data_IF_712134234698
#
_entry.id   IF_712134234698
#
_cell.length_a   1.000
_cell.length_b   1.000
_cell.length_c   1.000
_cell.angle_alpha   90.00
_cell.angle_beta   90.00
_cell.angle_gamma   90.00
#
_symmetry.space_group_name_H-M   'P 1'
#
loop_
_entity.id
_entity.type
_entity.pdbx_description
1 polymer ?
#
# COMPACT_ATOMS: atom_id res chain seq x y z
N UNK A 1 21.74 39.66 13.98
CA UNK A 1 21.24 39.12 12.59
C UNK A 1 21.43 38.01 11.49
N UNK A 2 20.38 37.43 11.70
CA UNK A 2 21.05 36.18 10.46
C UNK A 2 19.16 35.62 10.09
N UNK A 3 18.50 35.62 9.10
CA UNK A 3 17.35 36.10 7.95
C UNK A 3 16.88 34.47 8.30
N UNK A 4 15.52 35.08 8.50
CA UNK A 4 14.72 34.13 8.51
C UNK A 4 14.52 33.57 6.66
N UNK A 5 14.57 31.95 6.67
CA UNK A 5 14.19 31.58 5.65
C UNK A 5 12.82 31.08 5.58
N UNK A 6 11.51 31.77 4.80
CA UNK A 6 10.51 31.98 4.52
C UNK A 6 10.31 30.27 3.82
N UNK A 7 10.04 28.98 4.59
CA UNK A 7 9.69 28.18 3.68
C UNK A 7 8.30 28.63 2.58
N UNK A 8 7.93 28.34 1.25
CA UNK A 8 6.59 28.69 0.77
C UNK A 8 5.69 27.88 1.60
N UNK A 9 4.88 28.54 2.17
CA UNK A 9 3.76 28.45 3.20
C UNK A 9 2.85 28.50 1.77
N UNK A 10 2.69 27.38 1.04
CA UNK A 10 1.46 26.70 0.16
C UNK A 10 0.30 27.26 0.69
N UNK A 11 -0.65 28.18 1.26
CA UNK A 11 -1.60 28.17 1.88
C UNK A 11 -2.59 27.79 0.79
N UNK A 12 -2.81 26.62 0.82
CA UNK A 12 -4.02 26.53 -0.30
C UNK A 12 -5.59 26.80 0.77
N UNK A 13 -6.10 27.59 0.17
CA UNK A 13 -7.17 28.28 0.73
C UNK A 13 -8.18 27.51 0.54
N UNK A 14 -9.10 26.46 1.06
CA UNK A 14 -9.90 26.05 1.15
C UNK A 14 -10.25 24.92 0.00
N UNK A 15 -9.88 23.48 -0.26
CA UNK A 15 -9.96 22.31 -0.75
C UNK A 15 -9.83 21.07 -0.51
N UNK A 16 -9.96 20.84 1.34
CA UNK A 16 -9.56 19.73 1.71
C UNK A 16 -10.68 19.10 1.38
N UNK A 17 -11.71 19.01 1.18
CA UNK A 17 -13.33 17.93 0.79
C UNK A 17 -12.87 16.75 -0.14
N UNK A 18 -12.30 16.53 -1.21
CA UNK A 18 -11.99 15.55 -1.84
C UNK A 18 -10.77 14.82 -1.38
N UNK A 19 -10.32 15.20 -0.10
CA UNK A 19 -8.97 14.49 -0.09
C UNK A 19 -8.86 13.21 1.17
N UNK A 20 -8.63 11.89 1.14
CA UNK A 20 -8.42 11.16 1.93
C UNK A 20 -7.38 10.99 2.69
N UNK A 21 -6.99 11.39 3.93
CA UNK A 21 -6.52 10.70 5.23
C UNK A 21 -5.42 9.65 4.87
N UNK A 22 -4.55 9.34 4.96
CA UNK A 22 -3.66 8.38 4.99
C UNK A 22 -2.78 8.49 5.92
N UNK A 23 -2.84 6.88 7.05
CA UNK A 23 -1.47 6.78 7.86
C UNK A 23 -0.54 5.18 6.91
N UNK A 24 0.56 5.72 6.85
CA UNK A 24 1.94 4.89 6.60
C UNK A 24 2.27 4.27 8.00
N UNK A 25 2.54 2.24 7.99
CA UNK A 25 3.17 1.92 9.01
C UNK A 25 4.10 0.80 8.36
N UNK A 26 5.02 0.18 8.80
CA UNK A 26 5.40 -0.76 8.42
C UNK A 26 4.76 -2.30 8.61
N UNK A 27 4.62 -3.01 7.63
CA UNK A 27 4.02 -4.28 8.04
C UNK A 27 5.14 -5.72 7.74
N UNK A 28 5.06 -5.89 8.94
CA UNK A 28 6.21 -7.18 8.99
C UNK A 28 5.55 -8.66 8.52
N UNK A 29 6.07 -9.01 7.21
CA UNK A 29 6.12 -10.08 6.69
C UNK A 29 6.61 -11.60 7.33
N UNK A 30 7.51 -11.16 8.27
CA UNK A 30 7.90 -12.41 9.24
C UNK A 30 9.63 -12.10 8.43
N UNK A 31 10.64 -13.23 9.28
CA UNK A 31 11.67 -13.65 8.82
C UNK A 31 12.19 -14.46 7.63
N UNK A 32 11.29 -14.80 7.12
CA UNK A 32 11.42 -15.60 6.02
C UNK A 32 11.02 -14.70 5.02
N UNK A 33 10.82 -13.50 5.29
CA UNK A 33 10.63 -12.65 3.62
C UNK A 33 11.88 -11.80 3.64
N UNK A 34 12.33 -10.67 2.53
CA UNK A 34 12.94 -10.38 1.80
C UNK A 34 12.34 -9.14 0.96
N UNK A 35 11.93 -8.09 1.02
CA UNK A 35 12.09 -7.03 2.34
C UNK A 35 11.18 -7.99 3.54
N UNK A 36 11.46 -7.77 4.87
CA UNK A 36 11.22 -8.24 5.74
C UNK A 36 10.28 -7.23 6.25
N UNK A 37 9.72 -6.27 6.35
CA UNK A 37 9.21 -5.00 6.10
C UNK A 37 8.98 -4.22 5.34
N UNK A 38 7.92 -4.09 5.12
CA UNK A 38 6.82 -2.74 4.20
C UNK A 38 6.20 -1.76 4.27
N UNK A 39 6.69 -0.28 3.52
CA UNK A 39 5.71 0.46 4.06
C UNK A 39 4.57 0.80 3.32
N UNK A 40 3.56 0.03 4.16
CA UNK A 40 2.30 -0.05 3.49
C UNK A 40 1.18 1.69 4.34
N UNK A 41 1.07 2.15 3.33
CA UNK A 41 -0.38 2.93 3.83
C UNK A 41 -1.94 2.51 3.17
N UNK A 42 -2.52 2.98 4.67
CA UNK A 42 -4.10 2.62 5.36
C UNK A 42 -4.83 4.12 5.71
N UNK A 43 -5.81 4.07 4.18
CA UNK A 43 -6.88 4.60 4.53
C UNK A 43 -7.55 5.29 5.46
N UNK A 44 -7.98 6.53 5.85
CA UNK A 44 -9.06 6.38 7.14
C UNK A 44 -10.51 6.84 6.44
N UNK A 45 -11.48 5.78 6.80
CA UNK A 45 -12.61 5.41 5.93
C UNK A 45 -13.71 6.81 5.91
N UNK A 46 -13.56 7.96 6.85
CA UNK A 46 -13.92 9.15 7.43
C UNK A 46 -13.46 10.42 6.93
N UNK A 47 -12.70 10.62 6.11
CA UNK A 47 -11.54 11.87 5.71
C UNK A 47 -12.58 12.46 4.50
N UNK A 48 -13.60 12.33 3.52
CA UNK A 48 -14.02 12.73 2.72
C UNK A 48 -15.38 13.14 3.29
N UNK A 49 -16.21 14.12 2.19
CA UNK A 49 -17.72 14.59 2.39
C UNK A 49 -18.50 13.53 1.92
N UNK A 50 -19.46 13.74 2.91
CA UNK A 50 -20.56 12.82 2.82
C UNK A 50 -20.99 12.14 1.03
N UNK A 51 -21.51 11.19 1.34
CA UNK A 51 -22.00 10.21 -0.17
C UNK A 51 -20.64 9.55 -0.85
N UNK A 52 -19.45 9.87 -0.13
CA UNK A 52 -18.21 9.17 -0.82
C UNK A 52 -17.32 8.39 0.54
N UNK A 53 -16.14 7.51 -0.24
CA UNK A 53 -16.03 6.67 1.20
C UNK A 53 -14.01 6.86 0.54
N UNK A 54 -13.56 6.36 1.34
CA UNK A 54 -11.97 6.27 1.07
C UNK A 54 -11.62 5.29 1.04
N UNK A 55 -10.80 4.53 -0.76
CA UNK A 55 -10.35 3.72 -0.78
C UNK A 55 -8.81 3.57 -1.19
N UNK A 56 -7.89 2.37 -0.45
CA UNK A 56 -7.31 1.82 -0.59
C UNK A 56 -6.44 1.93 -2.23
N UNK A 57 -5.53 2.89 -2.84
CA UNK A 57 -5.11 2.23 -4.24
C UNK A 57 -4.01 1.12 -3.95
N UNK A 58 -3.73 -0.04 -3.74
CA UNK A 58 -2.62 -0.83 -3.51
C UNK A 58 -1.91 -0.97 -5.09
N UNK A 59 -0.62 -1.12 -4.92
CA UNK A 59 0.61 -1.46 -5.88
C UNK A 59 1.08 -3.14 -5.15
N UNK A 60 1.17 -3.37 -5.66
CA UNK A 60 1.79 -5.05 -5.96
C UNK A 60 2.95 -5.10 -6.35
N UNK A 61 4.03 -5.20 -5.02
CA UNK A 61 4.80 -5.27 -4.92
C UNK A 61 5.68 -6.91 -4.78
N UNK A 62 6.81 -7.15 -5.55
CA UNK A 62 7.61 -8.54 -5.43
C UNK A 62 8.37 -8.62 -4.16
N UNK A 63 8.09 -9.61 -3.29
CA UNK A 63 8.89 -9.80 -2.40
C UNK A 63 9.53 -11.38 -2.48
N UNK A 64 10.13 -11.70 -1.58
CA UNK A 64 10.68 -12.93 -1.71
C UNK A 64 10.80 -13.61 -0.63
N UNK A 65 10.24 -15.12 -0.81
CA UNK A 65 9.81 -15.71 0.36
C UNK A 65 11.21 -16.81 0.49
N UNK A 66 11.79 -17.52 1.93
CA UNK A 66 12.21 -18.59 1.60
C UNK A 66 11.44 -19.81 1.29
N UNK A 67 12.01 -20.83 0.52
CA UNK A 67 11.57 -22.44 0.25
C UNK A 67 11.52 -22.87 1.97
N UNK A 68 10.47 -23.70 2.01
CA UNK A 68 10.52 -24.81 2.69
C UNK A 68 10.20 -25.96 1.93
N UNK A 69 10.40 -26.91 2.55
CA UNK A 69 10.58 -28.66 2.10
C UNK A 69 9.12 -28.89 1.48
N UNK A 70 8.01 -28.01 1.29
CA UNK A 70 6.36 -28.56 1.06
C UNK A 70 6.27 -27.99 -0.30
N UNK A 71 7.43 -26.80 -0.70
CA UNK A 71 6.94 -26.22 -1.72
C UNK A 71 7.53 -26.93 -3.62
N UNK A 72 7.84 -28.11 -2.86
CA UNK A 72 8.20 -28.86 -3.93
C UNK A 72 9.54 -28.35 -5.27
N UNK A 73 10.07 -29.11 -6.04
CA UNK A 73 11.19 -28.02 -7.14
C UNK A 73 10.19 -27.23 -8.28
N UNK A 74 8.57 -27.38 -8.64
CA UNK A 74 8.23 -26.64 -9.26
C UNK A 74 7.60 -25.32 -8.77
N UNK A 75 7.88 -24.66 -8.14
CA UNK A 75 7.42 -23.28 -7.65
C UNK A 75 8.04 -22.57 -8.95
N UNK A 76 6.85 -22.43 -9.57
CA UNK A 76 6.94 -21.38 -11.26
C UNK A 76 7.58 -20.17 -10.87
N UNK A 77 7.16 -19.73 -9.69
CA UNK A 77 7.82 -18.29 -9.45
C UNK A 77 9.19 -17.69 -8.66
N UNK A 78 10.11 -19.66 -8.81
CA UNK A 78 11.52 -19.33 -9.60
C UNK A 78 11.75 -19.21 -10.60
N UNK A 79 11.06 -19.34 -11.61
CA UNK A 79 11.22 -19.38 -12.86
C UNK A 79 12.16 -17.67 -13.28
N UNK A 80 11.10 -16.93 -12.37
CA UNK A 80 11.62 -15.43 -12.62
C UNK A 80 12.97 -15.20 -11.92
N UNK A 81 13.34 -15.61 -10.59
CA UNK A 81 14.37 -15.05 -10.27
C UNK A 81 15.87 -15.30 -10.67
N UNK A 82 16.88 -15.12 -11.07
CA UNK A 82 18.60 -15.37 -11.01
C UNK A 82 18.80 -16.53 -10.56
N UNK A 83 19.09 -17.82 -11.39
CA UNK A 83 19.37 -19.02 -10.99
C UNK A 83 20.28 -19.15 -9.40
N UNK A 84 20.95 -18.12 -8.91
CA UNK A 84 21.75 -18.24 -7.86
C UNK A 84 20.67 -18.39 -6.48
N UNK A 85 19.25 -17.04 -6.99
CA UNK A 85 18.52 -17.86 -5.91
C UNK A 85 17.68 -18.70 -5.84
N UNK A 86 17.23 -19.09 -6.86
CA UNK A 86 16.18 -20.31 -6.91
C UNK A 86 16.26 -20.99 -6.01
N UNK A 87 16.82 -21.53 -6.10
CA UNK A 87 17.69 -23.02 -4.75
C UNK A 87 17.05 -22.26 -3.34
N UNK A 88 17.12 -21.13 -3.18
CA UNK A 88 16.62 -20.90 -1.16
C UNK A 88 15.11 -20.10 -1.31
N UNK A 89 15.22 -18.86 -2.62
CA UNK A 89 13.92 -18.32 -2.42
C UNK A 89 13.31 -18.40 -3.39
N UNK A 90 12.03 -18.13 -3.31
CA UNK A 90 10.41 -18.06 -3.95
C UNK A 90 10.25 -16.38 -4.72
N UNK A 91 9.89 -16.00 -5.43
CA UNK A 91 9.34 -14.55 -5.27
C UNK A 91 7.92 -14.55 -5.33
N UNK A 92 6.94 -13.75 -4.36
CA UNK A 92 5.80 -13.82 -4.30
C UNK A 92 5.26 -12.25 -4.92
N UNK A 93 4.14 -12.16 -4.72
CA UNK A 93 3.64 -10.59 -5.15
C UNK A 93 2.89 -10.03 -3.82
N UNK A 94 3.26 -9.01 -3.40
CA UNK A 94 2.40 -8.60 -2.10
C UNK A 94 1.54 -7.49 -2.29
N UNK A 95 0.48 -7.13 -2.08
CA UNK A 95 -0.62 -5.77 -2.29
C UNK A 95 0.19 -4.65 -1.29
N UNK A 96 0.50 -3.54 -1.31
CA UNK A 96 0.70 -2.78 -0.79
C UNK A 96 -0.02 -1.47 -0.60
N UNK A 97 -0.64 -0.71 0.27
CA UNK A 97 -1.87 0.74 0.31
C UNK A 97 -0.76 1.59 -0.29
N UNK A 98 -0.65 2.41 -1.56
CA UNK A 98 0.25 3.75 -2.14
C UNK A 98 -0.42 4.84 -1.55
N UNK A 99 -1.78 4.98 -1.80
CA UNK A 99 -1.98 5.94 -2.16
C UNK A 99 -4.16 5.81 -1.47
N UNK A 100 -4.35 6.88 -1.37
CA UNK A 100 -6.08 7.04 -0.85
C UNK A 100 -7.03 7.64 -1.73
N UNK A 101 -8.00 7.18 -2.33
CA UNK A 101 -8.54 8.08 -3.41
C UNK A 101 -10.15 7.99 -2.93
N UNK A 102 -11.14 9.34 -3.02
CA UNK A 102 -12.25 9.75 -3.02
C UNK A 102 -13.25 9.27 -3.76
N UNK A 103 -14.05 8.48 -3.70
CA UNK A 103 -14.77 7.61 -4.80
C UNK A 103 -16.21 7.99 -3.72
N UNK A 104 -17.56 7.95 -5.08
CA UNK A 104 -18.51 7.95 -4.68
C UNK A 104 -18.90 6.57 -4.12
N UNK A 105 -20.27 6.60 -3.18
CA UNK A 105 -20.21 5.57 -2.15
C UNK A 105 -21.56 5.00 -3.01
N UNK A 106 -21.79 3.86 -3.77
CA UNK A 106 -22.40 3.55 -4.74
C UNK A 106 -23.74 2.67 -3.54
N UNK A 107 -23.20 2.50 -2.22
CA UNK A 107 -23.73 1.32 -1.74
C UNK A 107 -25.33 2.27 -0.41
N UNK A 108 -25.28 3.93 -1.02
CA UNK A 108 -26.61 4.38 -0.39
C UNK A 108 -28.16 4.58 -1.37
N UNK A 109 -27.57 3.69 -2.69
CA UNK A 109 -29.16 3.74 -3.72
C UNK A 109 -30.05 2.19 -3.15
N UNK A 110 -29.58 1.60 -2.09
CA UNK A 110 -30.64 0.00 -2.10
C UNK A 110 -31.40 -0.07 -1.01
N UNK A 111 -31.38 0.98 -0.25
CA UNK A 111 -32.72 0.89 1.22
C UNK A 111 -33.42 2.33 0.77
N UNK A 112 -34.56 2.17 0.17
CA UNK A 112 -35.27 3.15 0.35
C UNK A 112 -36.64 2.46 -0.13
N UNK A 113 -37.35 1.17 0.01
CA UNK A 113 -38.48 0.68 -0.03
C UNK A 113 -39.29 1.42 0.69
#
# INVERSE_FOLDING_TARGET
MLNSALLPIYKTTNHNRCNCEMSFRPVDLGRAYYPRYLHAGFCQPNSCEKYYQCVEKKYYVKVLRKKEFKDGEDAISSSSLPKALRNVWMAETFPVGVACECVIDFQTESFSN
#
